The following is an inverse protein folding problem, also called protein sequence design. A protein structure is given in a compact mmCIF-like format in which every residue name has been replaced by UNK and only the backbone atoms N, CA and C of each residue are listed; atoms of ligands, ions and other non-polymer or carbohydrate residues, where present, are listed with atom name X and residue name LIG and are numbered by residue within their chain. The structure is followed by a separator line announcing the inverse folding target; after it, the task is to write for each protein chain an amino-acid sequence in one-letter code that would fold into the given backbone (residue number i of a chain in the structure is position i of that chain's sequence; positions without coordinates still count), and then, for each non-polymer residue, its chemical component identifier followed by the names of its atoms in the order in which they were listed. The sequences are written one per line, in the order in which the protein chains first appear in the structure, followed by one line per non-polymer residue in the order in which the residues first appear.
data_IF_591140551661
#
_entry.id   IF_591140551661
#
_cell.length_a   1.000
_cell.length_b   1.000
_cell.length_c   1.000
_cell.angle_alpha   90.00
_cell.angle_beta   90.00
_cell.angle_gamma   90.00
#
_symmetry.space_group_name_H-M   'P 1'
#
loop_
_entity.id
_entity.type
_entity.pdbx_description
1 polymer ?
#
# COMPACT_ATOMS: atom_id res chain seq x y z
N UNK A 1 8.43 7.98 -17.45
CA UNK A 1 9.24 7.60 -18.56
C UNK A 1 10.47 6.76 -18.40
N UNK A 2 9.83 5.46 -17.06
CA UNK A 2 10.38 4.55 -17.13
C UNK A 2 9.96 3.40 -17.89
N UNK A 3 8.64 3.29 -18.62
CA UNK A 3 7.56 1.87 -18.68
C UNK A 3 8.27 2.34 -20.77
N UNK A 4 8.95 3.48 -21.05
CA UNK A 4 9.48 3.59 -22.41
C UNK A 4 10.49 3.02 -22.36
N UNK A 5 11.55 3.12 -21.55
CA UNK A 5 12.84 2.42 -21.36
C UNK A 5 12.89 0.95 -21.44
N UNK A 6 12.12 0.61 -20.76
CA UNK A 6 12.09 -0.90 -20.46
C UNK A 6 11.66 -1.90 -21.18
N UNK A 7 10.82 -0.97 -22.84
CA UNK A 7 10.59 -1.71 -24.13
C UNK A 7 11.40 -1.72 -25.21
N UNK A 8 12.71 -0.89 -24.90
CA UNK A 8 13.30 -0.55 -26.28
C UNK A 8 14.92 -1.41 -25.74
N UNK A 9 15.14 -1.83 -24.67
CA UNK A 9 16.25 -1.87 -23.92
C UNK A 9 16.58 -3.57 -23.46
N UNK A 10 15.07 -4.11 -23.19
CA UNK A 10 15.42 -5.55 -22.40
C UNK A 10 16.29 -5.69 -21.05
N UNK A 11 16.80 -4.51 -20.76
CA UNK A 11 17.44 -4.42 -19.36
C UNK A 11 16.75 -3.40 -18.16
N UNK A 12 16.21 -3.83 -17.34
CA UNK A 12 15.14 -2.73 -16.02
C UNK A 12 16.74 -1.69 -15.87
N UNK A 13 16.45 -0.55 -16.14
CA UNK A 13 17.49 1.08 -15.42
C UNK A 13 17.27 0.59 -13.76
N UNK A 14 18.51 0.14 -13.28
CA UNK A 14 18.65 1.21 -11.75
C UNK A 14 17.61 2.30 -11.62
N UNK A 15 16.50 1.99 -10.74
CA UNK A 15 15.58 3.52 -10.47
C UNK A 15 16.54 3.78 -8.96
N UNK A 16 16.81 4.92 -9.01
CA UNK A 16 18.06 5.60 -7.71
C UNK A 16 16.49 6.48 -7.20
N UNK A 17 16.54 6.51 -5.71
CA UNK A 17 15.65 8.04 -5.48
C UNK A 17 16.71 8.75 -4.56
N UNK A 18 16.80 9.86 -4.78
CA UNK A 18 17.50 11.03 -4.26
C UNK A 18 16.90 11.62 -3.09
N UNK A 19 16.52 10.64 -1.65
CA UNK A 19 16.21 11.64 -0.52
C UNK A 19 16.81 12.77 -0.13
N UNK A 20 15.86 13.71 -0.61
CA UNK A 20 16.25 15.02 0.07
C UNK A 20 16.11 15.74 1.67
N UNK A 21 15.46 14.75 2.37
CA UNK A 21 14.24 14.84 3.83
C UNK A 21 14.60 15.33 4.43
N UNK A 22 16.18 15.29 4.39
CA UNK A 22 17.12 15.48 5.47
C UNK A 22 18.45 16.17 5.01
N UNK A 23 18.26 17.65 4.74
CA UNK A 23 19.71 18.33 3.97
C UNK A 23 20.89 17.92 4.54
N UNK A 24 21.75 17.39 5.72
CA UNK A 24 22.55 17.44 5.95
C UNK A 24 22.99 15.63 6.37
N UNK A 25 22.32 14.87 6.14
CA UNK A 25 22.37 13.36 5.12
C UNK A 25 21.78 12.83 4.02
N UNK A 26 22.06 13.10 2.76
CA UNK A 26 21.69 12.69 1.42
C UNK A 26 21.91 11.14 1.67
N UNK A 27 21.30 10.40 1.79
CA UNK A 27 21.56 8.47 1.43
C UNK A 27 20.98 8.31 -0.11
N UNK A 28 21.92 8.27 -0.92
CA UNK A 28 21.10 7.36 -2.18
C UNK A 28 20.65 5.92 -2.04
N UNK A 29 19.26 5.77 -1.41
CA UNK A 29 18.61 4.59 -2.10
C UNK A 29 18.13 4.15 -3.02
N UNK A 30 18.03 2.68 -3.35
CA UNK A 30 17.35 2.49 -4.47
C UNK A 30 15.97 2.65 -3.85
N UNK A 31 15.04 2.40 -5.39
CA UNK A 31 13.84 2.87 -4.98
C UNK A 31 12.76 1.91 -4.59
N UNK A 32 13.51 0.30 -3.71
CA UNK A 32 12.64 -0.53 -3.39
C UNK A 32 12.95 -0.27 -1.81
N UNK A 33 14.71 0.42 -1.79
CA UNK A 33 14.70 0.47 -0.12
C UNK A 33 13.97 1.83 0.56
N UNK A 34 13.79 3.04 -0.59
CA UNK A 34 12.77 3.89 -0.31
C UNK A 34 11.33 3.59 0.11
N UNK A 35 10.80 2.57 -0.86
CA UNK A 35 9.68 2.17 -0.46
C UNK A 35 9.31 1.39 1.15
N UNK A 36 10.23 0.40 1.01
CA UNK A 36 10.18 -0.75 2.37
C UNK A 36 10.55 0.55 3.56
N UNK A 37 11.03 1.61 3.06
CA UNK A 37 11.08 2.72 4.12
C UNK A 37 9.76 3.15 4.92
N UNK A 38 9.31 3.83 3.48
CA UNK A 38 8.23 4.65 3.68
C UNK A 38 6.75 4.03 3.92
N UNK A 39 7.34 2.93 3.52
CA UNK A 39 5.81 1.70 3.94
C UNK A 39 5.80 1.70 5.72
N UNK A 40 7.49 1.33 6.24
CA UNK A 40 7.57 1.35 7.58
C UNK A 40 7.51 2.39 8.69
N UNK A 41 7.61 3.30 7.94
CA UNK A 41 8.10 4.80 8.66
C UNK A 41 6.40 5.37 8.72
N UNK A 42 5.46 5.08 7.55
CA UNK A 42 3.99 6.08 7.85
C UNK A 42 3.38 5.08 7.11
N UNK A 43 2.95 3.86 5.76
CA UNK A 43 1.91 3.39 5.93
C UNK A 43 1.46 2.22 7.17
N UNK A 44 2.47 1.98 7.54
CA UNK A 44 1.70 0.44 8.67
C UNK A 44 2.61 0.75 10.25
N UNK A 45 2.62 2.52 10.36
CA UNK A 45 3.16 2.81 11.56
C UNK A 45 1.97 2.93 12.59
N UNK A 46 2.08 2.16 13.75
CA UNK A 46 0.70 2.79 14.02
C UNK A 46 0.43 4.27 14.74
N UNK A 47 1.13 5.32 14.98
CA UNK A 47 1.88 6.38 15.36
C UNK A 47 1.08 7.51 14.27
N UNK A 48 1.34 6.80 12.96
CA UNK A 48 0.67 7.58 11.72
C UNK A 48 -0.90 7.18 11.77
N UNK A 49 -1.11 6.06 11.68
CA UNK A 49 -2.35 4.90 11.41
C UNK A 49 -3.28 6.16 12.70
N UNK A 50 -3.13 6.06 13.95
CA UNK A 50 -3.90 6.93 15.08
C UNK A 50 -4.21 8.04 14.96
N UNK A 51 -3.05 9.04 14.23
CA UNK A 51 -2.28 10.27 13.53
C UNK A 51 -3.76 10.58 12.76
N UNK A 52 -3.62 9.89 11.90
CA UNK A 52 -4.73 9.92 10.39
C UNK A 52 -6.46 9.90 11.09
N UNK A 53 -6.50 8.74 12.21
CA UNK A 53 -7.82 8.27 12.29
C UNK A 53 -8.31 9.25 13.19
N UNK A 54 -7.92 10.47 13.72
CA UNK A 54 -8.49 11.66 14.36
C UNK A 54 -9.33 12.35 13.40
N UNK A 55 -9.36 12.35 12.44
CA UNK A 55 -9.68 13.44 10.91
C UNK A 55 -11.04 12.64 10.46
N UNK A 56 -11.75 11.89 11.16
CA UNK A 56 -12.93 11.04 10.27
C UNK A 56 -12.54 10.72 9.04
N UNK A 57 -13.43 11.39 8.59
CA UNK A 57 -14.10 10.92 6.58
C UNK A 57 -12.56 11.03 5.99
N UNK A 58 -12.08 12.36 6.31
CA UNK A 58 -10.50 12.86 5.69
C UNK A 58 -9.27 11.94 5.98
N UNK A 59 -9.42 11.27 7.82
CA UNK A 59 -8.54 10.25 8.01
C UNK A 59 -8.51 9.08 7.10
N UNK A 60 -10.29 8.38 6.71
CA UNK A 60 -10.14 7.43 6.14
C UNK A 60 -9.83 7.44 4.70
N UNK A 61 -10.38 8.63 3.86
CA UNK A 61 -9.88 8.67 2.73
C UNK A 61 -8.11 8.93 2.72
N UNK A 62 -7.18 9.23 3.06
CA UNK A 62 -6.37 9.45 3.51
C UNK A 62 -5.12 8.04 2.99
N UNK A 63 -5.80 7.18 4.25
CA UNK A 63 -5.81 5.64 4.20
C UNK A 63 -6.14 5.08 2.61
N UNK A 64 -7.20 5.01 2.63
CA UNK A 64 -7.79 4.62 0.97
C UNK A 64 -6.62 4.92 -0.31
N UNK A 65 -5.98 6.66 -0.37
CA UNK A 65 -5.37 6.86 -1.54
C UNK A 65 -4.14 6.34 -0.87
N UNK A 66 -3.44 6.06 -0.23
CA UNK A 66 -2.62 5.21 0.57
C UNK A 66 -2.11 3.73 -0.10
N UNK A 67 -3.25 3.61 -0.45
CA UNK A 67 -3.17 2.18 -0.79
C UNK A 67 -3.09 2.20 -2.60
N UNK A 68 -3.78 3.53 -3.14
CA UNK A 68 -4.13 3.78 -4.23
C UNK A 68 -2.59 3.94 -4.99
N UNK A 69 -1.95 4.73 -4.14
CA UNK A 69 -0.69 4.93 -4.15
C UNK A 69 0.12 4.07 -4.75
N UNK A 70 0.38 3.42 -3.45
CA UNK A 70 1.33 1.71 -3.19
C UNK A 70 1.13 0.84 -4.51
N UNK A 71 -0.46 1.27 -5.05
CA UNK A 71 -0.94 0.23 -6.28
C UNK A 71 -0.11 0.98 -7.61
N UNK A 72 -0.68 1.97 -7.96
CA UNK A 72 0.07 2.42 -8.68
C UNK A 72 1.37 2.70 -9.01
N UNK A 73 2.94 2.90 -7.86
CA UNK A 73 4.03 2.35 -7.87
C UNK A 73 4.26 0.99 -8.21
N UNK A 74 3.53 -0.05 -7.58
CA UNK A 74 3.74 -1.67 -8.23
C UNK A 74 3.47 -1.87 -9.75
N UNK A 75 1.93 -0.89 -10.11
CA UNK A 75 1.92 -1.30 -11.31
C UNK A 75 3.05 -0.51 -12.80
N UNK A 76 3.82 0.35 -12.21
CA UNK A 76 4.26 0.97 -13.27
C UNK A 76 6.00 1.00 -12.58
N UNK A 77 6.53 0.32 -11.17
CA UNK A 77 7.89 0.71 -11.41
C UNK A 77 8.54 -0.95 -10.47
N UNK A 78 7.63 -1.68 -10.46
CA UNK A 78 7.62 -3.37 -9.96
C UNK A 78 8.71 -3.34 -8.55
N UNK A 79 9.03 -2.14 -8.07
CA UNK A 79 9.71 -1.38 -6.49
C UNK A 79 8.70 -2.17 -5.14
N UNK A 80 7.31 -2.09 -5.48
CA UNK A 80 6.47 -2.64 -4.34
C UNK A 80 6.02 -4.18 -4.48
N UNK A 81 6.75 -4.96 -3.75
CA UNK A 81 7.15 -5.82 -3.82
C UNK A 81 5.81 -6.50 -3.32
N UNK A 82 4.99 -7.96 -3.07
CA UNK A 82 4.15 -8.72 -2.64
C UNK A 82 4.16 -8.70 -0.62
N UNK A 83 5.03 -8.65 -0.28
CA UNK A 83 5.16 -8.42 1.10
C UNK A 83 4.71 -6.96 1.94
N UNK A 84 4.93 -5.98 0.86
CA UNK A 84 4.50 -4.62 1.08
C UNK A 84 2.93 -4.67 0.86
N UNK A 85 2.38 -5.16 0.03
CA UNK A 85 0.84 -5.50 -0.21
C UNK A 85 0.45 -6.06 1.42
N UNK A 86 0.90 -7.48 1.95
CA UNK A 86 0.61 -8.47 2.88
C UNK A 86 0.71 -6.90 4.32
N UNK A 87 1.57 -6.20 4.18
CA UNK A 87 2.05 -5.15 5.44
C UNK A 87 0.89 -4.35 5.35
N UNK A 88 0.25 -4.05 4.14
CA UNK A 88 -0.58 -2.77 3.58
C UNK A 88 -2.09 -3.31 4.24
N UNK A 89 -2.25 -4.87 4.01
CA UNK A 89 -3.69 -5.47 4.04
C UNK A 89 -3.70 -5.56 5.68
N UNK A 90 -2.63 -6.16 6.15
CA UNK A 90 -2.54 -6.50 8.14
C UNK A 90 -3.48 -5.32 8.71
N UNK A 91 -2.46 -3.93 7.93
CA UNK A 91 -2.92 -2.82 8.67
C UNK A 91 -4.20 -2.09 8.50
N UNK A 92 -4.58 -2.45 7.42
CA UNK A 92 -5.93 -1.73 7.18
C UNK A 92 -7.04 -2.31 6.97
N UNK A 93 -6.77 -4.08 6.77
CA UNK A 93 -8.08 -4.90 6.86
C UNK A 93 -8.35 -5.71 8.16
N UNK A 94 -6.90 -6.48 8.55
CA UNK A 94 -7.27 -7.29 10.05
C UNK A 94 -7.41 -6.68 11.00
N UNK A 95 -6.24 -5.09 10.99
CA UNK A 95 -6.53 -4.41 12.26
C UNK A 95 -7.80 -3.57 12.73
N UNK A 96 -8.80 -4.48 13.67
CA UNK A 96 -9.92 -4.51 13.79
C UNK A 96 -10.44 -3.10 13.72
N UNK A 97 -9.78 -2.10 14.70
CA UNK A 97 -9.41 -0.57 15.03
C UNK A 97 -9.78 0.29 13.80
N UNK A 98 -8.72 -0.10 12.68
CA UNK A 98 -8.67 0.70 11.69
C UNK A 98 -9.62 -0.32 10.62
N UNK A 99 -10.14 -0.98 10.47
CA UNK A 99 -11.00 -1.55 9.59
C UNK A 99 -12.55 -0.96 10.31
N UNK A 100 -12.90 -1.00 11.56
CA UNK A 100 -13.97 -0.43 11.79
C UNK A 100 -13.85 0.74 11.56
N UNK A 101 -12.78 1.47 11.91
CA UNK A 101 -13.01 3.08 11.43
C UNK A 101 -13.23 3.48 10.30
N UNK A 102 -12.10 2.61 9.21
CA UNK A 102 -12.61 3.08 8.06
C UNK A 102 -13.91 2.47 7.28
N UNK A 103 -14.59 1.80 7.94
CA UNK A 103 -16.08 1.49 7.84
C UNK A 103 -17.29 2.19 8.11
N UNK A 104 -16.80 2.85 9.49
CA UNK A 104 -17.71 4.21 9.86
C UNK A 104 -17.37 5.46 9.10
N UNK A 105 -15.97 5.84 9.08
CA UNK A 105 -16.25 7.11 8.45
C UNK A 105 -16.01 7.35 6.89
N UNK A 106 -15.84 5.98 6.03
CA UNK A 106 -15.71 6.35 4.53
C UNK A 106 -16.61 4.69 4.17
N UNK A 107 -17.38 4.79 4.26
CA UNK A 107 -17.68 2.79 3.95
C UNK A 107 -17.44 2.59 2.38
N UNK A 108 -17.92 3.60 1.51
CA UNK A 108 -17.56 3.28 0.33
C UNK A 108 -16.00 3.02 -0.47
N UNK A 109 -15.00 4.48 0.22
CA UNK A 109 -13.88 3.99 0.00
C UNK A 109 -13.20 2.53 0.74
N UNK A 110 -13.67 2.32 1.69
CA UNK A 110 -13.67 0.49 2.23
C UNK A 110 -13.65 -0.50 1.31
N UNK A 111 -14.96 0.05 0.56
CA UNK A 111 -15.02 -1.20 -0.22
C UNK A 111 -14.06 -1.13 -1.45
N UNK A 112 -13.78 0.57 -1.85
CA UNK A 112 -13.16 0.58 -2.85
C UNK A 112 -11.43 -0.37 -2.69
N UNK A 113 -10.60 -0.12 -1.30
CA UNK A 113 -10.27 -0.32 -0.76
C UNK A 113 -9.61 -2.07 -0.74
N UNK A 114 -11.24 -2.86 -0.44
CA UNK A 114 -11.29 -3.83 -0.48
C UNK A 114 -10.86 -4.75 -2.12
N UNK A 115 -11.61 -3.90 -3.05
CA UNK A 115 -11.69 -3.81 -4.79
C UNK A 115 -10.42 -3.82 -5.00
N UNK A 116 -9.62 -2.88 -4.33
CA UNK A 116 -8.00 -2.71 -5.04
C UNK A 116 -7.17 -3.69 -4.81
N UNK A 117 -7.05 -4.35 -3.45
CA UNK A 117 -6.79 -5.24 -3.02
C UNK A 117 -6.77 -6.81 -3.69
N UNK A 118 -8.51 -6.84 -4.16
CA UNK A 118 -8.48 -7.75 -4.60
C UNK A 118 -7.86 -7.65 -6.69
N UNK A 119 -7.50 -6.57 -7.11
CA UNK A 119 -7.43 -6.54 -8.16
C UNK A 119 -6.28 -6.43 -8.00
N UNK A 120 -5.09 -6.29 -7.42
CA UNK A 120 -3.43 -6.24 -6.76
C UNK A 120 -3.25 -8.46 -7.04
N UNK A 121 -4.12 -8.92 -6.20
CA UNK A 121 -3.60 -10.21 -6.83
C UNK A 121 -4.28 -10.50 -8.15
N UNK A 122 -5.47 -10.03 -8.92
CA UNK A 122 -5.71 -10.42 -10.19
C UNK A 122 -4.46 -9.91 -10.94
N UNK A 123 -3.98 -8.87 -11.16
CA UNK A 123 -3.33 -8.07 -11.41
C UNK A 123 -1.64 -9.07 -11.21
N UNK A 124 -1.61 -9.92 -10.15
CA UNK A 124 -0.35 -10.51 -9.78
C UNK A 124 1.03 -9.59 -9.66
N UNK A 125 0.03 -8.61 -8.51
CA UNK A 125 0.56 -7.30 -8.08
C UNK A 125 0.89 -8.25 -6.70
N UNK A 126 0.12 -9.09 -6.38
CA UNK A 126 0.10 -9.58 -4.84
C UNK A 126 -0.16 -10.61 -4.78
N UNK A 127 0.91 -11.37 -3.99
CA UNK A 127 0.29 -13.10 -3.64
C UNK A 127 0.20 -13.40 -2.48
N UNK A 128 -0.96 -13.03 -1.72
CA UNK A 128 -1.21 -13.75 0.16
C UNK A 128 -0.52 -14.70 0.36
N UNK A 129 0.02 -14.41 1.68
CA UNK A 129 0.42 -15.40 2.11
C UNK A 129 -0.62 -16.23 2.98
N UNK A 130 -1.55 -15.79 2.94
CA UNK A 130 -3.03 -16.38 3.62
C UNK A 130 -4.39 -16.66 2.23
N UNK A 131 -4.71 -17.67 2.60
CA UNK A 131 -6.00 -18.07 1.84
C UNK A 131 -7.19 -17.25 2.44
N UNK A 132 -6.93 -16.82 3.90
CA UNK A 132 -8.08 -16.00 4.57
C UNK A 132 -7.97 -14.89 4.06
N UNK A 133 -7.28 -14.39 3.33
CA UNK A 133 -7.56 -13.18 2.45
C UNK A 133 -8.83 -12.90 1.31
N UNK A 134 -8.90 -13.89 0.87
CA UNK A 134 -10.42 -14.05 -0.01
C UNK A 134 -11.27 -13.60 0.33
N UNK A 135 -11.75 -14.39 1.84
CA UNK A 135 -13.21 -14.07 2.48
C UNK A 135 -13.33 -12.41 2.34
N UNK A 136 -12.56 -11.57 2.78
CA UNK A 136 -12.76 -10.26 2.92
C UNK A 136 -13.45 -9.87 1.45
N UNK A 137 -12.83 -10.45 0.49
CA UNK A 137 -13.31 -9.95 -0.77
C UNK A 137 -14.57 -10.39 -1.51
N UNK A 138 -15.33 -11.36 -1.10
CA UNK A 138 -16.46 -12.15 -1.26
C UNK A 138 -17.65 -11.67 -0.09
N UNK A 139 -17.39 -11.30 0.91
CA UNK A 139 -18.38 -10.64 1.80
C UNK A 139 -18.22 -11.24 2.98
N UNK A 140 -18.12 -12.60 3.12
CA UNK A 140 -17.91 -13.20 3.60
C UNK A 140 -16.64 -13.09 5.32
N UNK A 141 -16.80 -12.11 5.73
CA UNK A 141 -16.32 -11.55 7.05
C UNK A 141 -16.15 -13.03 7.80
N UNK A 142 -15.09 -13.28 8.06
CA UNK A 142 -14.15 -14.97 8.64
C UNK A 142 -14.90 -14.59 10.00
N UNK A 143 -15.74 -15.68 10.18
CA UNK A 143 -16.31 -16.06 11.78
C UNK A 143 -15.28 -16.29 12.65
N UNK A 144 -15.42 -15.36 13.61
CA UNK A 144 -14.31 -15.19 14.41
C UNK A 144 -12.96 -15.38 14.90
#
# INVERSE_FOLDING_TARGET
LNATVHHLSGQRPAAYHQDHSRPERPRTRTLEEEISHVMRARVVNPKWLQGVMRHGYKGAFEIVATLDYMFAFAATTGAVRTHHFDLAFDAFVRDDEVRTFLQRNNPQGYDELLNRFDEAVRRRLWTPRSNSVYSFFNGDTPDD
#
